data_IF_024679995393
#
_entry.id   IF_024679995393
#
_cell.length_a   1.000
_cell.length_b   1.000
_cell.length_c   1.000
_cell.angle_alpha   90.00
_cell.angle_beta   90.00
_cell.angle_gamma   90.00
#
_symmetry.space_group_name_H-M   'P 1'
#
loop_
_entity.id
_entity.type
_entity.pdbx_description
1 polymer ?
#
# COMPACT_ATOMS: atom_id res chain seq x y z
N UNK A 1 10.45 1.46 -3.64
CA UNK A 1 10.93 2.35 -4.72
C UNK A 1 12.01 2.14 -5.58
N UNK A 2 13.28 1.22 -4.62
CA UNK A 2 14.47 0.74 -5.62
C UNK A 2 14.02 0.24 -6.54
N UNK A 3 13.54 -0.28 -6.43
CA UNK A 3 12.71 -1.33 -7.71
C UNK A 3 12.46 -1.06 -9.03
N UNK A 4 11.63 0.11 -8.83
CA UNK A 4 10.89 1.09 -9.63
C UNK A 4 12.40 1.06 -10.22
N UNK A 5 13.46 1.73 -10.08
CA UNK A 5 14.40 2.55 -10.58
C UNK A 5 15.16 0.97 -11.32
N UNK A 6 15.28 -0.02 -10.49
CA UNK A 6 15.64 -0.83 -11.28
C UNK A 6 15.38 -1.74 -12.72
N UNK A 7 13.92 -1.87 -12.47
CA UNK A 7 12.66 -2.40 -13.69
C UNK A 7 12.77 -1.06 -14.52
N UNK A 8 12.82 0.25 -14.56
CA UNK A 8 13.07 1.72 -15.33
C UNK A 8 14.09 2.08 -16.68
N UNK A 9 15.44 1.35 -15.62
CA UNK A 9 16.35 1.22 -16.23
C UNK A 9 16.63 -0.50 -16.88
N UNK A 10 15.96 -1.42 -16.85
CA UNK A 10 16.18 -2.43 -17.38
C UNK A 10 15.00 -2.24 -18.52
N UNK A 11 14.27 -1.34 -18.97
CA UNK A 11 13.42 -1.08 -20.34
C UNK A 11 13.98 0.04 -20.60
N UNK A 12 14.98 0.66 -21.15
CA UNK A 12 16.10 1.56 -21.51
C UNK A 12 16.30 2.87 -20.76
N UNK A 13 15.78 2.93 -20.01
CA UNK A 13 15.42 4.68 -19.25
C UNK A 13 16.98 4.85 -18.44
N UNK A 14 17.44 5.60 -18.97
CA UNK A 14 18.80 6.50 -17.93
C UNK A 14 18.40 6.35 -16.67
N UNK A 15 19.37 6.12 -15.57
CA UNK A 15 19.59 5.90 -14.06
C UNK A 15 19.37 7.35 -14.19
N UNK A 16 19.33 8.48 -14.06
CA UNK A 16 19.30 9.83 -13.69
C UNK A 16 17.51 10.46 -13.98
N UNK A 17 16.96 9.39 -15.30
CA UNK A 17 15.32 9.90 -15.25
C UNK A 17 14.75 8.53 -14.89
N UNK A 18 15.39 7.81 -14.34
CA UNK A 18 14.44 6.57 -13.36
C UNK A 18 14.83 7.37 -11.91
N UNK A 19 15.25 7.84 -11.57
CA UNK A 19 15.43 8.37 -10.35
C UNK A 19 14.29 9.43 -10.19
N UNK A 20 14.83 10.47 -11.24
CA UNK A 20 13.51 11.51 -11.53
C UNK A 20 11.90 10.60 -11.30
N UNK A 21 12.07 9.97 -12.04
CA UNK A 21 10.48 9.51 -11.98
C UNK A 21 9.89 9.25 -11.04
N UNK A 22 10.95 8.76 -9.87
CA UNK A 22 10.99 8.53 -8.21
C UNK A 22 10.15 9.91 -7.53
N UNK A 23 10.90 10.38 -7.87
CA UNK A 23 10.53 12.32 -7.29
C UNK A 23 9.26 12.35 -7.63
N UNK A 24 8.95 12.40 -9.00
CA UNK A 24 7.55 12.66 -9.64
C UNK A 24 6.37 11.83 -8.70
N UNK A 25 6.91 10.38 -8.37
CA UNK A 25 6.47 9.97 -8.12
C UNK A 25 5.55 10.01 -5.96
N UNK A 26 6.72 10.69 -5.60
CA UNK A 26 6.70 11.38 -4.45
C UNK A 26 5.97 11.99 -4.00
N UNK A 27 5.95 13.20 -5.01
CA UNK A 27 5.07 14.34 -5.60
C UNK A 27 3.65 14.00 -5.50
N UNK A 28 3.02 13.04 -6.48
CA UNK A 28 2.23 12.53 -6.77
C UNK A 28 1.51 11.75 -5.25
N UNK A 29 2.45 11.38 -4.16
CA UNK A 29 2.65 10.33 -3.13
C UNK A 29 1.47 11.26 -2.15
N UNK A 30 1.75 12.73 -2.14
CA UNK A 30 1.44 13.65 -1.33
C UNK A 30 -0.72 13.64 -2.08
N UNK A 31 -0.48 13.54 -3.07
CA UNK A 31 -1.68 13.84 -3.75
C UNK A 31 -3.01 12.33 -3.45
N UNK A 32 -1.70 11.40 -3.51
CA UNK A 32 -2.48 10.19 -3.07
C UNK A 32 -3.01 10.17 -1.16
N UNK A 33 -2.42 10.67 -0.41
CA UNK A 33 -2.07 10.60 0.76
C UNK A 33 -3.52 11.42 1.38
N UNK A 34 -3.62 12.81 0.84
CA UNK A 34 -5.11 13.20 0.64
C UNK A 34 -6.39 12.88 0.29
N UNK A 35 -6.37 12.58 -0.61
CA UNK A 35 -7.34 11.98 -1.55
C UNK A 35 -7.72 10.57 -0.71
N UNK A 36 -7.15 9.56 -0.42
CA UNK A 36 -6.81 8.44 0.24
C UNK A 36 -8.04 8.77 1.84
N UNK A 37 -6.97 9.94 2.04
CA UNK A 37 -7.58 9.99 3.64
C UNK A 37 -8.95 10.66 3.66
N UNK A 38 -9.25 11.97 2.31
CA UNK A 38 -10.90 12.04 2.32
C UNK A 38 -11.92 10.91 2.55
N UNK A 39 -11.10 9.57 1.24
CA UNK A 39 -12.36 8.89 0.97
C UNK A 39 -12.48 7.68 2.65
N UNK A 40 -11.35 7.61 3.52
CA UNK A 40 -11.54 7.09 4.87
C UNK A 40 -12.30 7.95 5.64
N UNK A 41 -11.87 9.21 5.75
CA UNK A 41 -13.34 9.96 6.15
C UNK A 41 -14.47 9.92 5.97
N UNK A 42 -14.70 9.86 4.71
CA UNK A 42 -15.97 9.49 4.25
C UNK A 42 -17.08 8.60 4.71
N UNK A 43 -15.95 7.19 4.21
CA UNK A 43 -16.78 6.33 3.35
C UNK A 43 -16.26 4.81 4.49
N UNK A 44 -15.16 5.78 5.41
CA UNK A 44 -14.80 4.73 6.53
C UNK A 44 -13.70 3.61 6.23
N UNK A 45 -12.75 3.79 7.06
CA UNK A 45 -11.29 2.62 6.76
C UNK A 45 -11.20 1.43 6.20
N UNK A 46 -12.55 0.84 6.46
CA UNK A 46 -12.56 -0.69 5.44
C UNK A 46 -13.31 -0.31 4.21
N UNK A 47 -13.87 0.62 3.58
CA UNK A 47 -14.23 0.74 2.40
C UNK A 47 -13.22 1.51 1.38
N UNK A 48 -12.30 2.50 2.23
CA UNK A 48 -11.09 3.14 1.85
C UNK A 48 -9.69 2.59 1.65
N UNK A 49 -10.00 1.02 2.34
CA UNK A 49 -8.70 -0.14 2.24
C UNK A 49 -8.97 -0.80 1.06
N UNK A 50 -10.13 -1.17 1.21
CA UNK A 50 -10.72 -2.07 -0.29
C UNK A 50 -10.35 -1.43 -2.02
N UNK A 51 -10.92 -0.37 -1.72
CA UNK A 51 -10.69 0.67 -2.80
C UNK A 51 -9.02 0.64 -3.08
N UNK A 52 -8.44 1.16 -1.92
CA UNK A 52 -6.71 1.37 -2.38
C UNK A 52 -6.19 -0.29 -2.84
N UNK A 53 -6.51 -1.26 -2.50
CA UNK A 53 -5.95 -2.64 -2.83
C UNK A 53 -6.26 -2.64 -4.14
N UNK A 54 -7.56 -2.36 -4.61
CA UNK A 54 -8.56 -2.91 -6.19
C UNK A 54 -7.41 -1.14 -6.90
N UNK A 55 -7.11 -0.71 -6.37
CA UNK A 55 -6.39 0.14 -7.08
C UNK A 55 -4.89 0.00 -7.28
N UNK A 56 -4.44 -0.48 -5.86
CA UNK A 56 -3.31 -0.78 -6.64
C UNK A 56 -2.64 -2.30 -6.72
N UNK A 57 -3.63 -2.88 -7.14
CA UNK A 57 -3.19 -4.35 -7.79
C UNK A 57 -3.37 -3.42 -9.32
N UNK A 58 -4.28 -2.68 -9.69
CA UNK A 58 -4.50 -2.24 -10.79
C UNK A 58 -2.97 -1.81 -11.84
N UNK A 59 -2.30 -1.10 -10.63
CA UNK A 59 -1.68 -0.27 -10.59
C UNK A 59 0.03 -1.42 -11.61
N UNK A 60 -0.34 -2.57 -10.27
CA UNK A 60 0.75 -3.64 -10.23
C UNK A 60 0.56 -4.38 -11.60
N UNK A 61 -0.28 -4.59 -12.23
CA UNK A 61 -0.76 -4.90 -13.80
C UNK A 61 -0.48 -4.05 -14.80
N UNK A 62 -0.61 -2.89 -14.50
CA UNK A 62 0.22 -2.15 -15.58
C UNK A 62 1.19 -2.02 -15.22
N UNK A 63 2.08 -2.14 -14.40
CA UNK A 63 3.45 -2.28 -13.88
C UNK A 63 4.20 -3.42 -14.70
N UNK A 64 3.12 -4.75 -14.92
CA UNK A 64 3.71 -6.12 -15.93
C UNK A 64 3.86 -5.21 -17.13
N UNK A 65 3.43 -4.38 -17.61
CA UNK A 65 3.48 -3.66 -19.15
C UNK A 65 4.56 -3.44 -19.53
N UNK A 66 5.38 -3.94 -20.77
CA UNK A 66 6.70 -3.38 -20.97
C UNK A 66 7.03 -2.16 -21.49
N UNK A 67 5.75 -1.15 -21.50
CA UNK A 67 5.26 -0.01 -22.68
C UNK A 67 5.80 1.45 -22.37
N UNK A 68 6.57 1.74 -22.58
CA UNK A 68 6.66 3.46 -22.09
C UNK A 68 5.93 3.96 -21.27
N UNK A 69 4.59 4.12 -22.03
CA UNK A 69 3.68 4.87 -21.43
C UNK A 69 3.03 4.22 -20.15
N UNK A 70 3.06 2.42 -20.16
CA UNK A 70 2.73 1.95 -18.75
C UNK A 70 3.75 2.17 -17.97
N UNK A 71 4.80 2.41 -18.16
CA UNK A 71 5.84 3.08 -17.00
C UNK A 71 5.42 4.12 -16.37
N UNK A 72 4.83 5.74 -17.22
CA UNK A 72 4.45 6.43 -16.58
C UNK A 72 3.16 6.83 -15.96
N UNK A 73 2.33 5.68 -16.36
CA UNK A 73 1.24 5.54 -15.46
C UNK A 73 1.28 4.91 -14.58
N UNK A 74 2.18 3.43 -14.63
CA UNK A 74 2.45 2.76 -13.30
C UNK A 74 2.85 3.34 -12.36
N UNK A 75 4.03 4.50 -12.76
CA UNK A 75 4.59 5.41 -11.37
C UNK A 75 3.80 6.28 -10.96
N UNK A 76 2.66 6.51 -11.55
CA UNK A 76 2.01 7.62 -10.93
C UNK A 76 1.02 7.46 -10.20
N UNK A 77 -0.04 5.89 -10.94
CA UNK A 77 -0.51 5.23 -9.85
C UNK A 77 0.04 4.49 -8.38
N UNK A 78 1.52 3.97 -8.48
CA UNK A 78 1.98 3.89 -7.50
C UNK A 78 2.09 4.93 -6.39
N UNK A 79 2.78 6.49 -7.21
CA UNK A 79 2.94 7.51 -6.15
C UNK A 79 1.62 7.52 -5.39
N UNK A 80 0.52 7.20 -5.92
CA UNK A 80 -0.95 7.68 -5.55
C UNK A 80 -1.50 6.60 -4.47
N UNK A 81 -0.59 5.06 -4.52
CA UNK A 81 -0.89 4.26 -3.85
C UNK A 81 0.30 4.42 -2.66
N UNK A 82 1.08 4.84 -2.90
CA UNK A 82 2.44 4.91 -1.50
C UNK A 82 1.73 5.55 -0.42
N UNK A 83 1.45 7.09 -1.28
CA UNK A 83 0.78 8.15 0.04
C UNK A 83 -0.18 7.46 0.76
N UNK A 84 -1.24 6.63 -0.18
CA UNK A 84 -2.43 6.20 0.26
C UNK A 84 -2.27 5.30 1.95
N UNK A 85 -0.92 4.24 1.17
CA UNK A 85 -0.47 3.16 2.33
C UNK A 85 -0.15 4.13 3.40
N UNK A 86 0.39 5.56 3.24
CA UNK A 86 0.59 5.87 4.72
C UNK A 86 -0.09 6.33 5.65
N UNK A 87 -1.15 6.18 5.18
CA UNK A 87 -2.35 6.81 5.83
C UNK A 87 -3.12 5.72 6.48
N UNK A 88 -3.12 4.80 6.07
CA UNK A 88 -4.09 3.36 6.71
C UNK A 88 -2.62 2.75 7.24
N UNK A 89 -1.49 2.94 8.10
CA UNK A 89 -0.49 2.16 8.68
C UNK A 89 -0.80 3.03 9.96
N UNK A 90 -1.64 4.31 10.12
CA UNK A 90 -2.28 5.05 11.25
C UNK A 90 -3.68 5.05 11.39
N UNK A 91 -4.18 4.54 10.32
CA UNK A 91 -6.16 4.91 10.30
C UNK A 91 -6.82 3.70 10.93
N UNK A 92 -6.20 2.53 10.40
CA UNK A 92 -6.26 0.91 10.31
C UNK A 92 -6.32 0.64 12.25
N UNK A 93 -5.13 0.52 12.41
CA UNK A 93 -4.94 0.75 13.78
C UNK A 93 -5.52 1.98 14.57
N UNK A 94 -5.95 2.77 14.38
CA UNK A 94 -7.02 3.43 15.21
C UNK A 94 -8.32 3.41 15.30
N UNK A 95 -8.66 2.90 14.65
CA UNK A 95 -10.25 2.27 14.25
C UNK A 95 -10.60 1.43 14.13
N UNK A 96 -9.34 0.12 14.79
CA UNK A 96 -9.73 -1.13 15.41
C UNK A 96 -9.45 -1.25 17.12
N UNK A 97 -8.73 -0.48 17.16
CA UNK A 97 -8.64 -0.45 18.57
C UNK A 97 -8.63 1.05 19.60
N UNK A 98 -9.33 1.97 19.27
CA UNK A 98 -9.41 2.88 19.69
C UNK A 98 -8.18 3.66 19.78
N UNK A 99 -8.24 5.19 20.41
CA UNK A 99 -7.18 6.26 20.74
C UNK A 99 -6.86 5.29 21.81
N UNK A 100 -7.09 5.20 22.98
CA UNK A 100 -6.39 4.83 24.51
C UNK A 100 -5.81 2.97 23.96
N UNK A 101 -6.06 2.28 22.79
CA UNK A 101 -4.65 1.19 22.42
C UNK A 101 -4.52 1.93 21.30
N UNK A 102 -4.03 2.79 21.06
CA UNK A 102 -2.93 3.26 19.69
C UNK A 102 -1.55 2.83 19.72
N UNK A 103 -1.37 3.54 20.87
CA UNK A 103 0.26 3.67 21.11
C UNK A 103 0.61 2.00 21.91
N UNK A 104 0.28 1.37 22.26
CA UNK A 104 0.60 -0.22 22.96
C UNK A 104 0.69 -0.90 21.02
N UNK A 105 -0.80 -0.43 20.83
CA UNK A 105 -0.58 -1.62 19.45
C UNK A 105 0.52 -1.35 18.18
N UNK A 106 0.25 0.21 17.86
CA UNK A 106 1.63 0.42 17.17
C UNK A 106 3.12 0.03 17.70
N UNK A 107 3.38 -0.29 19.16
CA UNK A 107 4.55 -0.13 19.59
C UNK A 107 5.05 -1.99 18.91
N UNK A 108 4.13 -2.66 18.95
CA UNK A 108 4.31 -4.05 18.13
C UNK A 108 3.77 -3.76 16.78
N UNK A 109 3.01 -3.58 16.56
CA UNK A 109 2.80 -3.02 15.06
C UNK A 109 3.60 -2.67 14.26
N UNK A 110 4.57 -1.58 14.34
CA UNK A 110 5.23 -1.24 13.67
C UNK A 110 6.89 -2.00 13.78
N UNK A 111 7.01 -2.87 14.39
CA UNK A 111 8.50 -3.85 14.29
C UNK A 111 8.56 -5.13 13.70
N UNK A 112 7.20 -5.53 13.99
CA UNK A 112 6.72 -6.64 12.62
C UNK A 112 6.32 -5.77 11.39
N UNK A 113 5.86 -4.70 11.40
CA UNK A 113 5.76 -4.56 9.49
C UNK A 113 7.62 -4.35 8.63
N UNK A 114 7.91 -3.82 9.89
CA UNK A 114 9.53 -3.35 9.50
C UNK A 114 10.13 -4.96 9.04
N UNK A 115 9.92 -6.22 9.51
CA UNK A 115 10.28 -7.47 9.24
C UNK A 115 9.61 -7.80 8.49
N UNK A 116 8.97 -7.51 8.02
CA UNK A 116 7.86 -8.11 6.52
C UNK A 116 8.05 -7.01 5.18
N UNK A 117 8.81 -5.94 5.58
CA UNK A 117 9.36 -5.11 4.68
C UNK A 117 10.95 -5.67 4.18
N UNK A 118 11.28 -6.12 5.04
CA UNK A 118 12.75 -6.68 4.77
C UNK A 118 12.68 -7.78 3.71
N UNK A 119 11.40 -8.80 3.80
CA UNK A 119 11.23 -9.88 3.28
C UNK A 119 10.93 -9.31 1.86
N UNK A 120 10.52 -8.32 1.54
CA UNK A 120 9.92 -7.78 0.27
C UNK A 120 11.40 -7.83 -0.90
N UNK A 121 12.63 -7.71 -0.23
CA UNK A 121 13.65 -7.60 -1.03
C UNK A 121 14.50 -8.76 -1.29
N UNK A 122 13.77 -9.76 -0.54
CA UNK A 122 14.13 -11.21 -0.61
C UNK A 122 13.42 -12.11 -1.75
N UNK A 123 11.72 -11.63 -1.91
CA UNK A 123 11.09 -11.91 -2.79
C UNK A 123 11.62 -11.75 -4.35
N UNK A 124 11.95 -10.21 -4.28
CA UNK A 124 12.24 -9.92 -5.75
C UNK A 124 13.42 -10.29 -5.93
N UNK A 125 14.58 -10.61 -5.08
CA UNK A 125 15.71 -11.51 -5.89
C UNK A 125 15.48 -12.57 -6.19
N UNK A 126 14.34 -13.44 -5.43
CA UNK A 126 13.90 -14.59 -5.93
C UNK A 126 13.11 -14.77 -7.21
N UNK A 127 12.17 -13.66 -7.36
CA UNK A 127 11.53 -13.80 -8.68
C UNK A 127 12.63 -13.83 -9.76
N UNK A 128 13.44 -12.39 -9.70
CA UNK A 128 14.59 -12.37 -11.10
C UNK A 128 15.78 -13.51 -10.59
N UNK A 129 15.76 -14.05 -10.37
CA UNK A 129 16.35 -15.41 -9.97
C UNK A 129 15.45 -16.60 -10.97
N UNK A 130 14.78 -16.83 -10.73
CA UNK A 130 13.33 -17.57 -11.23
C UNK A 130 13.29 -17.43 -12.56
N UNK A 131 12.60 -16.13 -12.41
CA UNK A 131 12.24 -15.56 -13.69
C UNK A 131 12.51 -15.08 -14.79
N UNK A 132 13.97 -14.39 -14.42
CA UNK A 132 14.83 -13.41 -15.08
C UNK A 132 14.19 -12.25 -14.93
N UNK A 133 13.36 -11.39 -14.92
CA UNK A 133 12.35 -10.62 -14.59
C UNK A 133 11.72 -10.26 -13.12
N UNK A 134 11.52 -9.04 -13.29
CA UNK A 134 10.55 -8.42 -12.12
C UNK A 134 9.09 -8.63 -12.16
N UNK A 135 8.46 -9.29 -13.53
CA UNK A 135 7.23 -9.49 -13.78
C UNK A 135 6.83 -10.71 -12.19
N UNK A 136 7.47 -11.63 -11.97
CA UNK A 136 7.16 -12.22 -11.40
C UNK A 136 6.50 -12.16 -9.97
N UNK A 137 7.67 -11.29 -9.46
CA UNK A 137 7.26 -10.51 -8.09
C UNK A 137 5.94 -9.56 -8.32
N UNK A 138 6.09 -8.63 -9.44
CA UNK A 138 4.46 -8.00 -9.42
C UNK A 138 3.15 -9.18 -9.43
N UNK A 139 2.90 -10.43 -9.43
CA UNK A 139 2.27 -11.35 -10.23
C UNK A 139 2.38 -11.59 -8.55
N UNK A 140 3.30 -12.37 -8.06
CA UNK A 140 3.08 -12.59 -6.39
C UNK A 140 2.48 -11.81 -5.63
N UNK A 141 3.15 -10.71 -5.31
CA UNK A 141 2.16 -9.38 -5.25
C UNK A 141 0.86 -9.04 -5.31
N UNK A 142 0.88 -9.30 -6.48
CA UNK A 142 -1.14 -8.92 -6.86
C UNK A 142 -1.98 -10.25 -6.12
N UNK A 143 -1.34 -11.17 -6.23
CA UNK A 143 -1.87 -12.34 -5.50
C UNK A 143 -1.81 -11.86 -3.67
N UNK A 144 -1.18 -11.14 -3.21
CA UNK A 144 -0.89 -11.31 -1.57
C UNK A 144 -2.22 -10.32 -1.70
N UNK A 145 -1.97 -8.98 -2.43
CA UNK A 145 -3.13 -7.85 -2.28
C UNK A 145 -4.55 -8.89 -2.84
N UNK A 146 -4.71 -9.01 -3.27
CA UNK A 146 -5.94 -10.37 -3.27
C UNK A 146 -6.60 -10.71 -2.02
N UNK A 147 -5.11 -11.35 -1.19
CA UNK A 147 -5.55 -12.16 0.34
C UNK A 147 -6.03 -11.03 1.29
N UNK A 148 -5.20 -10.32 1.29
CA UNK A 148 -5.60 -9.16 2.04
C UNK A 148 -6.94 -8.30 1.84
N UNK A 149 -7.37 -8.12 0.32
CA UNK A 149 -8.46 -7.99 0.18
C UNK A 149 -9.71 -8.82 0.67
N UNK A 150 -9.23 -10.29 0.49
CA UNK A 150 -10.04 -10.94 1.55
C UNK A 150 -10.36 -11.01 3.22
N UNK A 151 -9.05 -10.53 3.53
CA UNK A 151 -8.56 -10.49 5.10
C UNK A 151 -9.32 -9.15 5.35
N UNK A 152 -9.01 -8.12 5.12
CA UNK A 152 -9.67 -6.77 5.05
C UNK A 152 -11.28 -6.99 5.03
N UNK A 153 -12.14 -7.79 4.19
CA UNK A 153 -13.76 -7.66 3.80
C UNK A 153 -14.10 -8.22 5.29
N UNK A 154 -13.37 -10.06 5.72
CA UNK A 154 -13.70 -10.12 7.07
C UNK A 154 -13.79 -9.45 8.47
N UNK A 155 -12.95 -8.40 8.37
CA UNK A 155 -12.31 -8.18 8.88
C UNK A 155 -13.66 -6.91 9.99
N UNK A 156 -13.91 -6.99 11.10
CA UNK A 156 -14.89 -5.86 12.18
C UNK A 156 -13.93 -4.73 12.68
N UNK A 157 -14.33 -3.45 12.06
CA UNK A 157 -13.15 -2.50 12.57
C UNK A 157 -13.66 -1.98 13.92
N UNK A 158 -14.67 -2.10 14.12
CA UNK A 158 -15.55 -1.26 15.09
C UNK A 158 -15.16 -2.20 16.84
N UNK A 159 -15.22 -3.66 16.28
CA UNK A 159 -15.57 -5.03 17.17
C UNK A 159 -14.63 -4.69 18.40
N UNK A 160 -13.52 -4.20 18.42
CA UNK A 160 -11.88 -3.96 19.25
C UNK A 160 -12.10 -2.54 19.77
N UNK A 161 -12.73 -1.60 19.51
CA UNK A 161 -12.67 0.08 19.11
C UNK A 161 -13.42 0.34 20.62
N UNK A 162 -12.68 0.20 22.17
CA UNK A 162 -13.53 0.62 23.72
C UNK A 162 -14.20 1.72 23.54
N UNK A 163 -13.79 2.94 22.59
CA UNK A 163 -14.23 4.38 22.62
C UNK A 163 -15.66 4.06 21.60
N UNK A 164 -16.31 3.19 20.82
CA UNK A 164 -17.31 2.90 20.07
C UNK A 164 -18.38 2.32 21.11
N UNK A 165 -17.41 1.49 21.77
CA UNK A 165 -18.62 1.05 22.97
C UNK A 165 -18.77 1.56 24.13
N UNK A 166 -18.31 2.04 24.53
CA UNK A 166 -18.03 3.47 25.62
C UNK A 166 -19.47 4.59 25.40
N UNK A 167 -19.46 4.71 24.05
CA UNK A 167 -20.25 5.99 23.27
C UNK A 167 -21.91 5.18 23.31
N UNK A 168 -21.51 3.85 23.32
CA UNK A 168 -23.21 3.19 23.00
C UNK A 168 -23.48 2.41 23.97
N UNK A 169 -22.81 2.76 25.39
CA UNK A 169 -23.22 2.50 26.88
C UNK A 169 -24.17 3.92 27.11
N UNK A 170 -23.38 5.38 26.99
CA UNK A 170 -23.64 6.51 27.12
C UNK A 170 -25.14 6.59 26.20
N UNK A 171 -25.49 6.16 25.41
CA UNK A 171 -26.71 6.00 24.68
C UNK A 171 -27.75 5.47 24.81
N UNK A 172 -28.05 4.74 25.90
CA UNK A 172 -28.78 3.79 26.74
C UNK A 172 -29.08 4.36 27.71
#
# INVERSE_FOLDING_TARGET
MSQLVVRNTSLGFSQEAAVGLMTVCAIIGVCGSYLFGAIDQKFGVKKAIILFLIWYCIALAINCTDTTIGVYVSVAMIGIAVGAAANFIVSLPASVFGRHGFTMVNSVFFPLMQIVLMTNYQVNAFAIRVTGRLRGAYIFYIGLLVVNMILTAIIHPTRYNKDVATEQELMK
#
